data_IF_817807111736
#
_entry.id   IF_817807111736
#
_cell.length_a   1.000
_cell.length_b   1.000
_cell.length_c   1.000
_cell.angle_alpha   90.00
_cell.angle_beta   90.00
_cell.angle_gamma   90.00
#
_symmetry.space_group_name_H-M   'P 1'
#
loop_
_entity.id
_entity.type
_entity.pdbx_description
1 polymer ?
#
# COMPACT_ATOMS: atom_id res chain seq x y z
N UNK A 1 -37.01 -1.18 -6.44
CA UNK A 1 -35.93 -1.77 -6.42
C UNK A 1 -34.70 -1.41 -5.14
N UNK A 2 -34.14 -2.16 -4.35
CA UNK A 2 -33.12 -1.96 -3.32
C UNK A 2 -32.15 -1.45 -4.22
N UNK A 3 -31.33 -0.24 -4.08
CA UNK A 3 -30.16 -0.25 -4.53
C UNK A 3 -28.85 -1.44 -4.63
N UNK A 4 -28.34 -1.56 -5.64
CA UNK A 4 -27.41 -3.36 -5.59
C UNK A 4 -26.07 -2.47 -4.51
N UNK A 5 -26.59 -3.52 -3.09
CA UNK A 5 -25.15 -3.09 -2.20
C UNK A 5 -23.75 -2.50 -3.04
N UNK A 6 -23.34 -1.65 -2.67
CA UNK A 6 -21.80 -0.80 -3.39
C UNK A 6 -21.09 -2.30 -2.80
N UNK A 7 -19.81 -2.23 -2.96
CA UNK A 7 -18.85 -2.88 -2.28
C UNK A 7 -17.53 -2.16 -2.84
N UNK A 8 -16.43 -2.05 -1.43
CA UNK A 8 -15.37 -0.93 -1.49
C UNK A 8 -14.04 -1.88 -2.70
N UNK A 9 -13.69 -0.81 -2.80
CA UNK A 9 -11.81 -1.03 -3.61
C UNK A 9 -11.20 -0.24 -3.13
N UNK A 10 -10.02 -0.34 -2.90
CA UNK A 10 -8.76 0.67 -3.05
C UNK A 10 -7.89 0.54 -4.04
N UNK A 11 -7.05 1.69 -4.05
CA UNK A 11 -6.17 2.41 -4.95
C UNK A 11 -4.91 2.60 -4.12
N UNK A 12 -3.95 1.79 -4.10
CA UNK A 12 -2.81 2.34 -3.37
C UNK A 12 -1.49 2.69 -4.41
N UNK A 13 -1.04 3.92 -4.20
CA UNK A 13 0.62 4.31 -5.06
C UNK A 13 1.13 3.66 -4.28
N UNK A 14 2.25 2.58 -4.90
CA UNK A 14 3.19 1.88 -4.84
C UNK A 14 4.82 3.03 -4.77
N UNK A 15 5.74 2.64 -3.47
CA UNK A 15 7.22 3.12 -4.18
C UNK A 15 7.34 4.97 -3.58
N UNK A 16 6.55 5.78 -3.35
CA UNK A 16 6.21 7.11 -2.92
C UNK A 16 7.98 7.59 -2.44
N UNK A 17 8.69 7.93 -2.77
CA UNK A 17 9.59 8.72 -2.37
C UNK A 17 10.65 10.01 -3.22
N UNK A 18 11.21 10.57 -3.05
CA UNK A 18 11.43 11.68 -3.78
C UNK A 18 12.42 11.34 -4.89
N UNK A 19 12.84 10.25 -4.97
CA UNK A 19 13.09 9.40 -6.72
C UNK A 19 12.01 9.53 -7.48
N UNK A 20 10.27 9.14 -6.92
CA UNK A 20 8.86 8.84 -7.60
C UNK A 20 8.38 9.72 -7.20
N UNK A 21 8.74 10.80 -6.84
CA UNK A 21 7.64 12.40 -6.81
C UNK A 21 6.57 12.81 -7.81
N UNK A 22 7.82 13.07 -8.91
CA UNK A 22 7.25 13.08 -10.43
C UNK A 22 5.98 12.32 -10.63
N UNK A 23 6.25 10.66 -10.71
CA UNK A 23 5.93 9.74 -10.59
C UNK A 23 4.50 9.54 -10.01
N UNK A 24 4.51 10.00 -8.63
CA UNK A 24 3.70 10.19 -7.68
C UNK A 24 2.38 11.25 -7.86
N UNK A 25 2.72 12.66 -8.13
CA UNK A 25 1.62 13.55 -8.65
C UNK A 25 0.96 12.91 -10.15
N UNK A 26 1.74 12.47 -10.88
CA UNK A 26 1.03 12.05 -12.26
C UNK A 26 -0.04 10.86 -11.58
N UNK A 27 0.46 9.91 -10.51
CA UNK A 27 -0.52 9.16 -10.38
C UNK A 27 -2.10 9.58 -9.85
N UNK A 28 -1.82 10.71 -8.61
CA UNK A 28 -2.50 11.57 -8.24
C UNK A 28 -3.46 12.60 -8.91
N UNK A 29 -2.52 13.03 -10.05
CA UNK A 29 -3.88 13.71 -10.99
C UNK A 29 -4.78 12.84 -11.77
N UNK A 30 -4.36 11.74 -11.82
CA UNK A 30 -5.04 10.85 -12.65
C UNK A 30 -6.43 9.99 -11.93
N UNK A 31 -5.86 9.90 -10.73
CA UNK A 31 -7.05 9.53 -9.66
C UNK A 31 -7.85 10.82 -9.18
N UNK A 32 -7.30 12.21 -8.82
CA UNK A 32 -8.09 13.10 -8.45
C UNK A 32 -9.10 13.55 -9.43
N UNK A 33 -8.98 13.66 -11.31
CA UNK A 33 -9.68 13.42 -12.21
C UNK A 33 -11.19 12.54 -11.91
N UNK A 34 -11.00 10.75 -11.46
CA UNK A 34 -11.69 10.16 -10.92
C UNK A 34 -12.44 10.15 -9.77
N UNK A 35 -12.13 11.33 -8.82
CA UNK A 35 -12.66 11.48 -7.52
C UNK A 35 -12.02 9.78 -6.63
N UNK A 36 -10.86 9.32 -6.72
CA UNK A 36 -10.63 8.27 -6.34
C UNK A 36 -9.70 8.24 -5.21
N UNK A 37 -9.75 8.16 -3.83
CA UNK A 37 -8.77 8.41 -3.03
C UNK A 37 -8.00 7.70 -2.97
N UNK A 38 -6.53 7.52 -2.75
CA UNK A 38 -5.37 6.74 -2.64
C UNK A 38 -4.93 6.53 -1.63
N UNK A 39 -4.35 5.40 -1.14
CA UNK A 39 -3.29 4.85 -0.14
C UNK A 39 -1.77 5.27 -0.55
N UNK A 40 -1.29 6.13 -0.69
CA UNK A 40 0.13 6.67 -0.72
C UNK A 40 0.78 5.87 0.05
N UNK A 41 1.78 4.98 -0.29
CA UNK A 41 2.32 4.00 0.34
C UNK A 41 3.65 4.47 0.40
N UNK A 42 5.00 5.39 1.73
CA UNK A 42 5.71 5.92 1.58
C UNK A 42 7.03 5.11 2.12
N UNK A 43 7.95 5.48 1.43
CA UNK A 43 9.34 4.76 1.67
C UNK A 43 10.42 6.22 2.15
N UNK A 44 10.32 6.50 3.69
CA UNK A 44 11.17 7.21 4.36
C UNK A 44 12.59 7.56 4.08
N UNK A 45 13.27 6.62 3.91
CA UNK A 45 14.32 6.57 4.15
C UNK A 45 14.83 6.96 2.97
N UNK A 46 16.28 7.10 2.21
CA UNK A 46 16.72 7.19 1.00
C UNK A 46 16.65 5.92 0.04
N UNK A 47 16.15 6.41 -1.51
CA UNK A 47 15.82 5.44 -2.25
C UNK A 47 15.84 5.98 -3.70
N UNK A 48 16.54 4.59 -4.18
CA UNK A 48 16.99 5.43 -5.59
C UNK A 48 17.74 6.30 -5.28
N UNK A 49 17.81 7.41 -6.20
CA UNK A 49 19.04 8.28 -6.53
C UNK A 49 18.54 9.17 -5.35
N UNK A 50 17.58 9.28 -4.97
CA UNK A 50 16.32 10.35 -4.29
C UNK A 50 17.27 10.28 -2.55
N UNK A 51 17.48 11.78 -1.58
CA UNK A 51 17.58 11.45 -0.61
C UNK A 51 16.16 10.98 0.62
N UNK A 52 16.71 11.19 1.50
CA UNK A 52 15.57 10.98 2.68
C UNK A 52 14.53 12.01 2.39
N UNK A 53 12.77 11.15 2.71
CA UNK A 53 11.76 11.79 2.62
C UNK A 53 11.81 13.18 3.34
N UNK A 54 12.36 13.21 4.53
CA UNK A 54 11.99 15.00 4.96
C UNK A 54 12.95 15.55 4.55
N UNK A 55 13.73 15.34 3.96
CA UNK A 55 14.65 16.49 3.03
C UNK A 55 14.44 16.87 2.13
N UNK A 56 12.77 16.26 1.49
CA UNK A 56 12.21 17.23 0.40
C UNK A 56 11.43 17.65 1.11
N UNK A 57 11.38 18.82 0.93
CA UNK A 57 10.03 19.68 1.42
C UNK A 57 9.31 19.64 0.27
N UNK A 58 9.40 20.08 -0.96
CA UNK A 58 8.50 19.94 -2.28
C UNK A 58 7.81 18.75 -1.72
N UNK A 59 7.80 17.19 -1.85
CA UNK A 59 6.99 16.17 -1.37
C UNK A 59 6.56 16.25 -0.43
N UNK A 60 7.06 16.63 0.86
CA UNK A 60 6.61 16.74 1.62
C UNK A 60 5.00 17.26 1.91
N UNK A 61 5.40 18.69 1.12
CA UNK A 61 4.02 19.65 1.13
C UNK A 61 3.57 19.32 0.04
N UNK A 62 3.31 18.23 -1.36
CA UNK A 62 2.74 17.64 -2.06
C UNK A 62 1.80 16.60 -1.28
N UNK A 63 2.51 15.72 -0.38
CA UNK A 63 1.82 14.92 0.44
C UNK A 63 0.68 15.13 1.77
N UNK A 64 1.46 16.39 2.26
CA UNK A 64 0.01 17.36 2.94
C UNK A 64 -0.73 17.65 2.17
N UNK A 65 -0.84 18.17 1.03
CA UNK A 65 -1.61 19.01 0.32
C UNK A 65 -2.86 17.14 -0.09
N UNK A 66 -2.31 15.97 -0.84
CA UNK A 66 -2.91 14.65 -0.65
C UNK A 66 -3.61 14.11 0.38
N UNK A 67 -3.14 14.69 1.66
CA UNK A 67 -3.57 14.02 2.47
C UNK A 67 -4.81 14.95 3.23
N UNK A 68 -4.81 16.68 2.98
CA UNK A 68 -6.15 17.26 3.03
C UNK A 68 -7.37 17.16 1.78
N UNK A 69 -6.63 16.47 0.79
CA UNK A 69 -7.83 15.95 -0.41
C UNK A 69 -8.62 14.55 -0.04
N UNK A 70 -7.97 13.80 1.38
CA UNK A 70 -8.61 12.37 1.22
C UNK A 70 -7.90 11.60 1.01
N UNK A 71 -6.57 11.59 0.37
CA UNK A 71 -5.53 10.89 0.44
C UNK A 71 -5.10 10.13 1.96
N UNK A 72 -4.41 8.86 1.85
CA UNK A 72 -4.47 8.41 2.65
C UNK A 72 -2.54 8.46 2.75
N UNK A 73 -1.66 8.39 3.78
CA UNK A 73 -0.30 8.57 4.06
C UNK A 73 0.06 6.94 4.75
N UNK A 74 0.50 6.26 4.47
CA UNK A 74 0.75 4.55 5.07
C UNK A 74 2.35 4.16 4.38
N UNK A 75 3.03 3.72 5.75
CA UNK A 75 4.39 3.52 5.55
C UNK A 75 4.43 1.75 4.37
N UNK A 76 5.82 2.30 3.92
CA UNK A 76 5.44 1.27 2.66
C UNK A 76 7.49 0.59 3.44
N UNK A 77 7.98 0.16 4.55
CA UNK A 77 9.03 -0.58 4.42
C UNK A 77 9.86 0.73 5.25
N UNK A 78 11.34 0.82 5.37
CA UNK A 78 12.60 2.09 5.68
C UNK A 78 13.23 2.24 4.28
N UNK A 79 14.69 1.41 3.92
CA UNK A 79 14.53 1.56 2.52
C UNK A 79 14.33 1.04 1.73
N UNK A 80 13.25 -0.28 1.86
CA UNK A 80 13.12 -0.80 0.15
C UNK A 80 14.19 -1.45 -0.42
N UNK A 81 15.21 -1.31 0.55
CA UNK A 81 16.66 -2.77 0.22
C UNK A 81 16.34 -3.89 0.58
N UNK A 82 16.44 -4.71 -0.53
CA UNK A 82 16.44 -6.40 -0.73
C UNK A 82 17.87 -6.44 0.11
N UNK A 83 17.70 -7.10 1.59
CA UNK A 83 18.43 -7.36 2.79
C UNK A 83 19.80 -8.06 1.98
N UNK A 84 20.99 -7.31 1.33
CA UNK A 84 22.29 -8.14 1.15
C UNK A 84 23.29 -8.90 2.19
N UNK A 85 22.95 -10.14 2.47
CA UNK A 85 23.57 -11.33 3.26
C UNK A 85 23.23 -12.40 2.88
N UNK A 86 22.34 -13.17 2.40
CA UNK A 86 22.21 -14.33 2.06
C UNK A 86 23.51 -15.47 1.62
N UNK A 87 23.39 -16.69 2.13
CA UNK A 87 25.17 -17.48 1.48
C UNK A 87 25.05 -17.47 -0.18
N UNK A 88 26.16 -17.32 -0.51
CA UNK A 88 26.26 -17.54 -2.46
C UNK A 88 25.60 -17.95 -3.43
N UNK A 89 25.08 -19.35 -2.72
CA UNK A 89 24.21 -20.31 -3.38
C UNK A 89 23.07 -19.89 -3.72
N UNK A 90 22.37 -18.79 -2.76
CA UNK A 90 20.86 -17.86 -3.21
C UNK A 90 21.01 -17.09 -4.60
N UNK A 91 22.11 -16.97 -4.70
CA UNK A 91 22.12 -16.15 -5.84
C UNK A 91 21.52 -16.86 -7.01
N UNK A 92 20.91 -17.84 -6.92
CA UNK A 92 20.55 -18.84 -8.47
C UNK A 92 19.44 -18.95 -8.09
N UNK A 93 18.62 -18.59 -6.98
CA UNK A 93 17.15 -18.50 -6.64
C UNK A 93 16.41 -17.18 -7.51
N UNK A 94 16.03 -17.27 -8.53
CA UNK A 94 15.06 -15.80 -9.27
C UNK A 94 15.12 -14.68 -8.63
N UNK A 95 15.93 -13.91 -9.29
CA UNK A 95 16.26 -12.29 -9.28
C UNK A 95 15.05 -11.47 -9.83
N UNK A 96 13.82 -12.99 -10.17
CA UNK A 96 12.66 -12.50 -10.31
C UNK A 96 11.66 -12.62 -9.77
N UNK A 97 11.96 -13.28 -8.46
CA UNK A 97 10.90 -13.67 -7.09
C UNK A 97 10.81 -12.62 -6.40
N UNK A 98 12.47 -12.02 -5.98
CA UNK A 98 13.30 -11.40 -4.80
C UNK A 98 13.44 -10.05 -5.11
N UNK A 99 12.89 -9.21 -5.86
CA UNK A 99 12.99 -7.96 -5.76
C UNK A 99 11.70 -6.97 -4.37
N UNK A 100 12.36 -6.39 -3.60
CA UNK A 100 11.78 -5.47 -2.88
C UNK A 100 11.12 -7.05 -1.27
N UNK A 101 11.29 -8.46 -1.01
CA UNK A 101 10.87 -9.35 -0.74
C UNK A 101 11.68 -9.44 0.88
N UNK A 102 12.70 -8.91 0.89
CA UNK A 102 13.73 -9.04 1.63
C UNK A 102 13.63 -8.64 3.01
N UNK A 103 13.45 -7.25 3.18
CA UNK A 103 13.41 -6.68 4.26
C UNK A 103 12.03 -6.44 5.39
N UNK A 104 11.44 -7.25 5.50
CA UNK A 104 10.17 -7.74 6.59
C UNK A 104 9.87 -9.24 6.61
N UNK A 105 10.48 -9.70 5.77
CA UNK A 105 9.90 -11.25 5.93
C UNK A 105 10.54 -12.29 6.74
N UNK A 106 12.05 -11.84 6.99
CA UNK A 106 13.03 -12.91 7.80
C UNK A 106 13.21 -12.38 9.24
N UNK A 107 12.54 -11.31 9.90
CA UNK A 107 13.01 -10.34 10.79
C UNK A 107 12.37 -10.66 11.90
N UNK A 108 13.21 -10.99 12.74
CA UNK A 108 12.83 -11.00 14.36
C UNK A 108 11.86 -9.69 14.84
N UNK A 109 11.17 -9.86 16.01
CA UNK A 109 10.38 -8.88 16.40
C UNK A 109 11.26 -7.34 16.87
N UNK A 110 12.05 -7.77 17.44
CA UNK A 110 12.88 -6.81 17.33
C UNK A 110 13.81 -5.99 16.45
N UNK A 111 14.24 -6.72 15.32
CA UNK A 111 14.60 -6.30 14.69
C UNK A 111 13.30 -5.46 13.67
N UNK A 112 12.93 -6.14 13.37
CA UNK A 112 11.42 -5.22 12.52
C UNK A 112 11.05 -3.87 13.38
N UNK A 113 10.87 -4.07 14.58
CA UNK A 113 10.10 -2.70 15.53
C UNK A 113 11.29 -2.35 15.49
N UNK A 114 12.68 -2.46 15.66
CA UNK A 114 14.16 -0.98 15.15
C UNK A 114 13.68 -0.50 14.05
N UNK A 115 13.90 -0.86 12.80
CA UNK A 115 13.63 -0.55 11.76
C UNK A 115 12.07 0.53 11.26
N UNK A 116 10.98 -0.65 11.82
CA UNK A 116 9.71 0.19 11.54
C UNK A 116 10.15 1.53 12.38
N UNK A 117 10.29 1.87 13.77
CA UNK A 117 10.77 2.67 14.40
C UNK A 117 11.60 3.92 13.48
N UNK A 118 12.71 3.80 13.24
CA UNK A 118 13.36 4.41 12.18
C UNK A 118 12.87 5.37 11.33
N UNK A 119 11.60 4.24 10.52
CA UNK A 119 11.01 4.95 9.36
C UNK A 119 9.98 6.01 10.27
N UNK A 120 8.84 5.62 11.08
CA UNK A 120 8.17 6.68 11.92
C UNK A 120 8.96 7.31 12.20
N UNK A 121 9.86 7.55 12.73
CA UNK A 121 11.05 8.93 13.44
C UNK A 121 11.17 9.71 11.95
N UNK A 122 11.93 8.94 10.95
CA UNK A 122 11.76 10.25 9.23
C UNK A 122 10.19 10.67 9.18
N UNK A 123 9.32 9.83 9.29
CA UNK A 123 8.22 10.36 9.09
C UNK A 123 7.75 11.29 9.66
N UNK A 124 7.65 11.69 11.11
CA UNK A 124 7.88 12.45 11.89
C UNK A 124 8.52 13.58 12.20
N UNK A 125 9.43 13.37 11.34
CA UNK A 125 10.28 14.88 11.12
C UNK A 125 9.66 15.71 10.15
N UNK A 126 8.78 14.34 9.35
CA UNK A 126 8.32 15.16 7.99
C UNK A 126 6.99 15.22 8.70
N UNK A 127 6.17 15.73 9.63
CA UNK A 127 5.26 15.74 10.44
C UNK A 127 3.99 14.59 10.28
N UNK A 128 4.01 13.44 9.47
CA UNK A 128 3.68 12.48 8.97
C UNK A 128 3.48 11.45 10.23
N UNK A 129 2.38 10.78 10.00
CA UNK A 129 1.54 9.70 11.27
C UNK A 129 1.13 8.65 10.55
N UNK A 130 1.86 8.06 9.52
CA UNK A 130 0.97 6.59 9.22
C UNK A 130 0.07 5.79 10.06
N UNK A 131 -1.38 5.46 9.39
CA UNK A 131 -2.22 4.98 10.36
C UNK A 131 -2.01 3.58 9.85
N UNK A 132 -1.24 2.47 9.09
CA UNK A 132 -1.08 1.72 8.37
C UNK A 132 0.17 1.42 8.01
N UNK A 133 0.63 -0.44 7.12
CA UNK A 133 1.64 -0.67 6.78
C UNK A 133 1.62 -1.43 6.03
N UNK A 134 2.05 -1.13 4.58
CA UNK A 134 2.11 -2.09 3.35
C UNK A 134 3.53 -2.73 3.58
N UNK A 135 3.66 -3.83 3.86
CA UNK A 135 5.09 -4.51 3.65
C UNK A 135 5.66 -4.47 2.01
N UNK A 136 6.94 -3.88 1.81
CA UNK A 136 7.69 -4.66 0.34
C UNK A 136 7.29 -6.06 0.31
N UNK A 137 7.15 -6.22 -0.84
CA UNK A 137 6.61 -7.23 -1.59
C UNK A 137 5.15 -8.24 -0.73
N UNK A 138 4.80 -7.13 0.26
CA UNK A 138 3.62 -7.85 0.52
C UNK A 138 4.07 -9.11 1.61
N UNK A 139 4.89 -8.93 2.30
CA UNK A 139 5.76 -10.14 3.18
C UNK A 139 6.06 -9.61 4.35
N UNK A 140 5.05 -9.91 5.27
CA UNK A 140 5.66 -9.60 6.80
C UNK A 140 5.64 -11.34 7.59
N UNK A 141 6.93 -11.24 8.32
CA UNK A 141 7.27 -12.08 9.34
C UNK A 141 6.17 -12.11 10.41
N UNK A 142 6.11 -13.54 11.23
CA UNK A 142 5.60 -13.36 12.48
C UNK A 142 6.08 -12.14 13.42
N UNK A 143 7.21 -11.87 13.66
CA UNK A 143 7.91 -10.77 14.38
C UNK A 143 7.39 -9.75 14.08
N UNK A 144 7.39 -9.63 12.54
CA UNK A 144 7.20 -7.83 11.99
C UNK A 144 5.70 -7.81 12.52
N UNK A 145 4.65 -8.96 12.26
CA UNK A 145 3.14 -8.31 12.59
C UNK A 145 3.36 -8.16 14.10
N UNK A 146 3.81 -8.66 15.25
CA UNK A 146 4.14 -8.69 16.35
C UNK A 146 4.61 -6.94 16.47
N UNK A 147 5.65 -6.99 15.84
CA UNK A 147 6.24 -5.48 16.04
C UNK A 147 5.23 -4.13 15.82
N UNK A 148 4.31 -4.69 14.60
CA UNK A 148 3.37 -3.48 14.25
C UNK A 148 2.44 -3.37 15.42
N UNK A 149 2.00 -4.43 15.83
CA UNK A 149 0.89 -4.13 16.75
C UNK A 149 1.11 -3.76 18.27
N UNK A 150 2.14 -3.58 18.49
CA UNK A 150 3.28 -3.20 19.23
C UNK A 150 3.86 -1.46 19.23
N UNK A 151 3.87 -1.17 18.18
CA UNK A 151 3.77 0.14 17.74
C UNK A 151 2.57 0.20 17.57
N UNK A 152 1.69 0.19 17.44
CA UNK A 152 -0.04 0.91 17.12
C UNK A 152 -0.34 0.91 16.14
N UNK A 153 0.11 0.40 15.27
CA UNK A 153 -0.42 0.62 13.49
C UNK A 153 -2.07 -0.10 13.89
N UNK A 154 -2.52 0.62 13.44
CA UNK A 154 -4.31 0.10 13.03
C UNK A 154 -4.79 -0.88 12.05
N UNK A 155 -3.69 -1.31 11.22
CA UNK A 155 -3.53 -2.24 9.97
C UNK A 155 -2.40 -2.66 9.33
N UNK A 156 -2.09 -3.95 8.63
CA UNK A 156 -1.01 -4.11 7.86
C UNK A 156 -1.92 -5.08 6.35
N UNK A 157 -1.13 -5.02 5.16
CA UNK A 157 -1.79 -5.38 3.81
C UNK A 157 -0.58 -6.53 3.81
N UNK A 158 -1.54 -7.86 3.19
CA UNK A 158 -0.82 -8.87 3.03
C UNK A 158 -1.07 -9.10 1.48
N UNK A 159 -0.65 -9.48 0.06
CA UNK A 159 -1.14 -9.87 -1.24
C UNK A 159 -2.56 -9.59 -1.61
N UNK A 160 -3.32 -10.89 -0.82
CA UNK A 160 -4.37 -11.33 -0.44
C UNK A 160 -5.64 -10.35 0.51
N UNK A 161 -4.77 -9.67 1.15
CA UNK A 161 -5.78 -9.11 2.50
C UNK A 161 -5.31 -8.04 3.28
N UNK A 162 -6.26 -7.17 3.70
CA UNK A 162 -5.90 -6.22 4.87
C UNK A 162 -6.32 -7.03 6.05
N UNK A 163 -5.46 -6.64 7.03
CA UNK A 163 -5.52 -7.09 8.00
C UNK A 163 -5.31 -6.07 9.16
N UNK A 164 -6.24 -5.82 10.05
CA UNK A 164 -6.80 -5.29 11.17
C UNK A 164 -5.75 -5.73 11.99
N UNK A 165 -4.87 -4.07 12.72
CA UNK A 165 -4.21 -5.20 14.28
C UNK A 165 -5.16 -4.64 15.04
N UNK A 166 -5.08 -5.38 16.40
CA UNK A 166 -5.80 -5.30 17.49
C UNK A 166 -5.32 -3.16 17.90
N UNK A 167 -5.95 -2.71 18.64
CA UNK A 167 -5.89 -1.21 19.04
C UNK A 167 -4.46 -1.91 19.93
N UNK A 168 -3.69 -1.02 20.03
CA UNK A 168 -2.75 -0.72 20.40
C UNK A 168 -2.82 -0.58 21.88
N UNK A 169 -2.30 -0.59 23.06
CA UNK A 169 -2.09 -0.77 24.42
C UNK A 169 -2.47 0.96 24.51
N UNK A 170 -3.91 0.72 24.89
CA UNK A 170 -4.74 1.98 25.17
C UNK A 170 -4.39 2.75 25.64
N UNK A 171 -4.26 4.09 25.54
CA UNK A 171 -3.96 5.47 25.99
C UNK A 171 -5.46 5.81 26.87
N UNK A 172 -6.46 5.45 26.25
CA UNK A 172 -7.65 5.75 26.65
C UNK A 172 -8.10 4.72 27.87
N UNK A 173 -8.59 5.55 28.97
CA UNK A 173 -8.97 4.68 29.92
C UNK A 173 -10.20 4.33 29.88
N UNK A 174 -11.43 3.98 28.96
CA UNK A 174 -12.52 3.50 28.91
C UNK A 174 -12.44 2.69 27.65
N UNK A 175 -13.24 1.31 28.16
CA UNK A 175 -13.88 0.51 26.94
C UNK A 175 -14.69 1.05 25.90
N UNK A 176 -14.42 0.63 24.51
CA UNK A 176 -15.75 0.87 23.63
C UNK A 176 -16.98 0.02 24.32
N UNK A 177 -18.18 0.86 23.84
CA UNK A 177 -19.26 0.08 24.22
C UNK A 177 -19.60 -0.99 23.36
N UNK A 178 -20.07 -2.19 24.24
CA UNK A 178 -20.12 -3.61 23.72
C UNK A 178 -20.97 -3.79 23.01
N UNK A 179 -21.41 -2.94 22.41
CA UNK A 179 -22.64 -3.13 20.92
C UNK A 179 -22.33 -2.89 19.51
N UNK A 180 -21.44 -2.36 18.78
CA UNK A 180 -21.03 -2.50 17.92
C UNK A 180 -20.06 -4.17 17.79
N UNK A 181 -20.71 -4.61 16.63
CA UNK A 181 -20.23 -5.54 16.08
C UNK A 181 -18.85 -5.70 16.10
N UNK A 182 -18.19 -6.92 16.72
CA UNK A 182 -16.73 -6.62 16.41
C UNK A 182 -15.83 -6.36 14.73
N UNK A 183 -15.72 -5.82 14.51
CA UNK A 183 -14.84 -4.96 13.37
C UNK A 183 -14.39 -6.57 12.41
N UNK A 184 -14.80 -6.57 11.20
CA UNK A 184 -13.87 -7.65 10.69
C UNK A 184 -12.25 -7.87 10.59
N UNK A 185 -11.86 -8.44 11.43
CA UNK A 185 -10.21 -8.52 11.57
C UNK A 185 -9.49 -8.30 10.19
N UNK A 186 -9.62 -9.34 9.39
CA UNK A 186 -9.60 -9.81 7.98
C UNK A 186 -10.30 -8.93 6.68
N UNK A 187 -10.08 -8.34 6.03
CA UNK A 187 -10.65 -8.32 4.52
C UNK A 187 -9.89 -9.00 3.27
N UNK A 188 -10.63 -9.83 2.81
CA UNK A 188 -10.12 -10.86 1.45
C UNK A 188 -10.30 -9.54 0.64
N UNK A 189 -9.29 -9.49 -0.14
CA UNK A 189 -9.11 -8.56 -0.99
C UNK A 189 -7.40 -8.31 -1.79
N UNK A 190 -7.58 -9.06 -2.74
CA UNK A 190 -6.76 -9.41 -3.49
C UNK A 190 -6.29 -8.46 -4.17
N UNK A 191 -4.76 -7.69 -4.11
CA UNK A 191 -4.22 -6.57 -4.91
C UNK A 191 -3.90 -7.21 -6.05
N UNK A 192 -4.75 -6.32 -7.17
CA UNK A 192 -4.17 -6.11 -8.52
C UNK A 192 -2.90 -5.32 -9.03
N UNK A 193 -2.02 -6.41 -9.60
CA UNK A 193 -0.51 -5.64 -10.05
C UNK A 193 -0.13 -5.99 -11.18
N UNK A 194 1.12 -5.42 -12.13
CA UNK A 194 1.15 -6.26 -13.15
C UNK A 194 2.97 -5.02 -13.00
N UNK A 195 3.92 -6.25 -13.34
CA UNK A 195 5.11 -5.93 -13.63
C UNK A 195 5.62 -5.69 -15.02
N UNK A 196 6.43 -4.26 -14.80
CA UNK A 196 6.91 -3.54 -16.17
C UNK A 196 8.28 -4.62 -16.91
N UNK A 197 8.33 -4.79 -17.78
CA UNK A 197 9.24 -5.12 -19.07
C UNK A 197 9.66 -6.99 -18.38
N UNK A 198 8.23 -7.13 -18.15
CA UNK A 198 8.38 -9.28 -18.39
C UNK A 198 8.17 -9.42 -19.53
N UNK A 199 8.21 -10.77 -19.89
CA UNK A 199 8.51 -11.19 -21.00
C UNK A 199 6.88 -11.82 -21.57
N UNK A 200 6.31 -11.24 -20.53
CA UNK A 200 4.56 -11.36 -20.73
C UNK A 200 3.43 -9.95 -20.13
N UNK A 201 4.38 -8.39 -19.98
CA UNK A 201 3.75 -7.42 -19.72
C UNK A 201 2.66 -7.30 -20.30
N UNK A 202 2.05 -7.22 -22.05
CA UNK A 202 0.84 -7.33 -22.15
C UNK A 202 -0.38 -7.82 -21.78
N UNK A 203 0.12 -9.38 -21.20
CA UNK A 203 -0.82 -10.20 -21.38
C UNK A 203 -1.13 -10.37 -19.33
N UNK A 204 -0.56 -9.68 -18.72
CA UNK A 204 -0.33 -9.22 -17.46
C UNK A 204 -1.60 -8.34 -17.37
N UNK A 205 -1.19 -7.15 -17.86
CA UNK A 205 -1.96 -5.66 -18.34
C UNK A 205 -3.45 -6.27 -18.50
N UNK A 206 -3.88 -7.33 -19.42
CA UNK A 206 -5.08 -8.06 -19.87
C UNK A 206 -5.74 -8.88 -18.83
N UNK A 207 -4.77 -9.50 -18.02
CA UNK A 207 -4.85 -10.41 -16.84
C UNK A 207 -5.74 -9.70 -15.81
N UNK A 208 -5.11 -8.15 -15.33
CA UNK A 208 -5.59 -7.38 -14.85
C UNK A 208 -6.59 -6.53 -14.73
N UNK A 209 -7.13 -6.22 -16.37
CA UNK A 209 -8.28 -5.55 -16.25
C UNK A 209 -9.15 -6.55 -16.13
N UNK A 210 -8.79 -7.82 -16.78
CA UNK A 210 -10.32 -8.52 -16.80
C UNK A 210 -10.49 -9.27 -15.78
N UNK A 211 -9.41 -9.49 -14.49
CA UNK A 211 -9.78 -9.31 -13.14
C UNK A 211 -10.57 -8.56 -12.47
N UNK A 212 -10.29 -7.04 -12.65
CA UNK A 212 -11.82 -6.41 -12.37
C UNK A 212 -12.43 -6.19 -12.75
N UNK A 213 -12.90 -6.09 -14.12
CA UNK A 213 -14.13 -6.33 -14.61
C UNK A 213 -14.52 -7.63 -14.10
N UNK A 214 -13.87 -9.12 -13.74
CA UNK A 214 -14.75 -9.66 -12.80
C UNK A 214 -14.79 -9.76 -11.72
N UNK A 215 -14.23 -9.19 -10.73
CA UNK A 215 -14.41 -8.30 -9.61
C UNK A 215 -15.33 -7.62 -9.31
N UNK A 216 -15.38 -6.58 -9.73
CA UNK A 216 -16.66 -5.47 -10.14
C UNK A 216 -17.67 -6.14 -10.59
N UNK A 217 -18.34 -6.97 -11.61
CA UNK A 217 -19.27 -8.08 -11.99
C UNK A 217 -19.37 -9.00 -10.38
N UNK A 218 -18.87 -9.29 -9.91
CA UNK A 218 -19.23 -10.42 -8.74
C UNK A 218 -19.33 -9.36 -7.57
N UNK A 219 -19.34 -7.91 -7.75
CA UNK A 219 -19.11 -6.87 -6.44
C UNK A 219 -18.39 -7.56 -5.00
N UNK A 220 -17.13 -7.95 -5.76
CA UNK A 220 -15.89 -8.88 -4.63
C UNK A 220 -15.19 -7.48 -4.12
N UNK A 221 -15.02 -7.52 -3.42
CA UNK A 221 -13.72 -6.32 -3.06
C UNK A 221 -12.39 -6.44 -3.29
N UNK A 222 -11.32 -5.62 -3.76
CA UNK A 222 -9.97 -5.77 -4.64
C UNK A 222 -9.41 -4.90 -4.66
N UNK A 223 -8.39 -4.72 -4.56
CA UNK A 223 -7.14 -4.02 -4.28
C UNK A 223 -6.15 -3.10 -6.32
N UNK A 224 -5.86 -2.05 -6.17
CA UNK A 224 -5.28 -1.80 -7.34
C UNK A 224 -3.99 -1.16 -7.20
N UNK A 225 -3.02 -1.80 -7.34
CA UNK A 225 -1.61 -1.55 -6.89
C UNK A 225 -0.53 -0.90 -7.66
N UNK A 226 -0.37 0.29 -7.98
CA UNK A 226 0.14 1.42 -9.36
C UNK A 226 1.57 1.18 -8.74
N UNK A 227 2.14 1.21 -9.41
CA UNK A 227 3.64 1.80 -9.60
C UNK A 227 4.17 2.93 -9.78
N UNK A 228 5.09 3.47 -9.32
CA UNK A 228 5.71 4.45 -10.44
C UNK A 228 6.55 3.96 -11.89
N UNK A 229 6.68 2.83 -11.87
CA UNK A 229 7.54 2.30 -13.50
C UNK A 229 6.43 2.02 -14.34
N UNK A 230 5.11 1.65 -13.87
CA UNK A 230 4.20 1.93 -15.20
C UNK A 230 3.97 2.62 -15.79
N UNK A 231 4.22 3.70 -14.92
CA UNK A 231 4.19 5.10 -15.87
C UNK A 231 5.13 5.11 -17.23
N UNK A 232 6.17 4.39 -17.03
CA UNK A 232 7.29 3.99 -18.14
C UNK A 232 6.69 3.92 -19.37
N UNK A 233 5.60 2.61 -19.10
CA UNK A 233 4.52 2.11 -20.16
C UNK A 233 3.55 2.45 -20.33
N UNK A 234 2.98 3.58 -21.21
CA UNK A 234 1.44 3.77 -21.92
C UNK A 234 1.03 2.22 -21.41
N UNK A 235 0.99 1.26 -22.30
CA UNK A 235 -0.27 0.46 -22.19
C UNK A 235 -0.55 -0.29 -20.74
N UNK A 236 0.84 0.35 -19.47
CA UNK A 236 0.07 -0.36 -18.50
C UNK A 236 -0.25 0.29 -17.49
N UNK A 237 -0.14 2.09 -17.54
CA UNK A 237 -0.79 2.72 -17.03
C UNK A 237 -2.57 2.75 -17.58
N UNK A 238 -2.44 2.98 -18.87
CA UNK A 238 -3.80 2.42 -19.37
C UNK A 238 -4.77 1.42 -18.88
N UNK A 239 -4.03 0.24 -18.82
CA UNK A 239 -4.72 -0.86 -17.57
C UNK A 239 -5.00 -0.62 -16.56
N UNK A 240 -4.49 -0.23 -15.85
CA UNK A 240 -4.27 0.51 -14.57
C UNK A 240 -5.89 1.49 -14.76
N UNK A 241 -5.45 2.65 -14.99
CA UNK A 241 -6.53 3.32 -15.05
C UNK A 241 -8.22 2.74 -15.90
N UNK A 242 -8.12 1.72 -16.72
CA UNK A 242 -9.51 0.72 -16.80
C UNK A 242 -9.87 0.13 -16.17
N UNK A 243 -8.77 -0.56 -15.02
CA UNK A 243 -9.17 -1.11 -13.93
C UNK A 243 -9.92 -0.43 -12.83
N UNK A 244 -9.56 0.98 -12.84
CA UNK A 244 -10.71 1.98 -11.70
C UNK A 244 -11.57 2.26 -12.55
N UNK A 245 -12.01 2.42 -13.74
CA UNK A 245 -13.08 3.31 -14.35
C UNK A 245 -14.24 2.00 -14.53
N UNK A 246 -13.67 0.66 -14.47
CA UNK A 246 -14.10 -0.60 -14.64
C UNK A 246 -15.13 -0.30 -13.10
N UNK A 247 -14.40 -0.57 -11.97
CA UNK A 247 -14.48 -0.40 -10.50
C UNK A 247 -15.64 0.96 -10.07
N UNK A 248 -15.88 2.05 -11.00
CA UNK A 248 -16.65 2.99 -10.39
C UNK A 248 -17.56 2.84 -11.31
N UNK A 249 -17.54 2.69 -12.42
CA UNK A 249 -18.70 1.81 -13.33
C UNK A 249 -19.70 0.88 -13.00
N UNK A 250 -18.93 0.23 -11.83
CA UNK A 250 -20.16 -0.93 -11.60
C UNK A 250 -20.36 -0.36 -10.25
N UNK A 251 -20.33 0.46 -9.80
CA UNK A 251 -20.89 1.46 -8.09
C UNK A 251 -19.93 0.73 -7.10
N UNK A 252 -18.61 0.70 -7.54
CA UNK A 252 -17.65 -0.13 -6.76
C UNK A 252 -17.49 1.89 -5.74
N UNK A 253 -17.44 1.44 -4.43
CA UNK A 253 -16.94 2.31 -3.65
C UNK A 253 -15.22 2.96 -3.00
N UNK A 254 -15.03 3.89 -3.67
CA UNK A 254 -13.36 3.60 -3.15
C UNK A 254 -12.61 3.90 -2.10
N UNK A 255 -12.10 3.77 -1.42
CA UNK A 255 -11.61 4.23 0.23
C UNK A 255 -10.33 3.79 0.39
N UNK A 256 -10.28 4.33 1.43
CA UNK A 256 -8.19 4.23 1.55
C UNK A 256 -8.21 2.68 2.67
N UNK A 257 -7.06 2.42 2.96
CA UNK A 257 -7.39 1.27 3.61
C UNK A 257 -7.12 1.80 5.37
N UNK A 258 -6.77 3.07 5.77
CA UNK A 258 -7.42 3.28 7.02
C UNK A 258 -9.05 3.78 6.90
N UNK A 259 -9.62 4.10 6.06
CA UNK A 259 -11.37 4.68 6.21
C UNK A 259 -11.61 2.59 6.13
N UNK A 260 -11.36 1.83 5.31
CA UNK A 260 -11.79 0.95 5.33
C UNK A 260 -11.64 -0.06 6.88
N UNK A 261 -10.64 -0.27 7.71
CA UNK A 261 -10.12 -0.76 8.82
C UNK A 261 -11.16 0.18 10.24
N UNK A 262 -11.39 1.49 9.72
CA UNK A 262 -12.08 1.86 11.14
C UNK A 262 -13.06 2.62 11.02
N UNK A 263 -13.83 2.26 9.40
CA UNK A 263 -15.59 2.19 9.53
C UNK A 263 -16.14 1.16 9.79
#
# INVERSE_FOLDING_TARGET
MNPPKSFPFVVSVHDVAPSTAAATRRWLADLDERGVPATLLLIPAPFGDGPALPDDPVLVKDLHEAAARGHELALHGYRHEGVPGGPPWRRGVNRVLVRGAGEFWTLTEQQARQRLRAGLDLLADARIEPAGFTPPGWLASPGTRQALAALGFAYWTSHLAVHRLPDGPSSSPHPPPSNRRAPLAVWRMPALSHRPGAAGERAGARLMVDAARTFARLRMPFRIALHPADLTRPGLRRAALTAVDLAVAAGGRPTTYQELVTG
#
